data_IF_751742429683
#
_entry.id   IF_751742429683
#
_cell.length_a   1.000
_cell.length_b   1.000
_cell.length_c   1.000
_cell.angle_alpha   90.00
_cell.angle_beta   90.00
_cell.angle_gamma   90.00
#
_symmetry.space_group_name_H-M   'P 1'
#
loop_
_entity.id
_entity.type
_entity.pdbx_description
1 polymer ?
#
# COMPACT_ATOMS: atom_id res chain seq x y z
N UNK A 1 -2.61 13.38 -28.90
CA UNK A 1 -2.65 14.29 -27.57
C UNK A 1 -0.77 14.33 -27.34
N UNK A 2 -0.54 15.43 -27.69
CA UNK A 2 1.12 15.63 -27.38
C UNK A 2 1.06 16.60 -26.62
N UNK A 3 2.19 15.89 -25.46
CA UNK A 3 2.87 16.98 -24.59
C UNK A 3 3.24 17.75 -24.69
N UNK A 4 3.55 19.22 -24.16
CA UNK A 4 3.66 20.35 -24.43
C UNK A 4 5.21 20.87 -23.40
N UNK A 5 4.70 20.28 -22.32
CA UNK A 5 5.09 20.51 -21.27
C UNK A 5 5.14 19.84 -20.01
N UNK A 6 6.05 19.56 -19.51
CA UNK A 6 6.00 19.10 -17.85
C UNK A 6 6.93 19.96 -16.97
N UNK A 7 6.33 19.90 -15.40
CA UNK A 7 6.69 20.89 -14.71
C UNK A 7 6.51 19.86 -13.35
N UNK A 8 7.59 19.99 -12.54
CA UNK A 8 7.55 19.34 -11.18
C UNK A 8 8.12 20.25 -10.17
N UNK A 9 7.06 20.21 -8.87
CA UNK A 9 7.62 20.71 -7.73
C UNK A 9 7.76 19.76 -6.45
N UNK A 10 8.65 20.33 -5.88
CA UNK A 10 8.30 20.19 -4.24
C UNK A 10 7.27 20.43 -3.29
N UNK A 11 6.59 19.13 -3.20
CA UNK A 11 5.54 19.07 -1.95
C UNK A 11 5.54 18.66 -0.79
N UNK A 12 5.00 18.78 0.62
CA UNK A 12 4.95 17.93 1.45
C UNK A 12 4.04 16.89 1.41
N UNK A 13 4.46 15.57 2.28
CA UNK A 13 3.22 14.61 2.33
C UNK A 13 2.79 14.73 3.95
N UNK A 14 2.42 13.65 4.26
CA UNK A 14 1.33 13.69 5.34
C UNK A 14 2.42 13.69 6.56
N UNK A 15 3.28 13.26 6.57
CA UNK A 15 4.24 13.50 7.73
C UNK A 15 5.22 15.00 7.42
N UNK A 16 4.87 15.88 6.74
CA UNK A 16 5.61 17.49 6.16
C UNK A 16 7.06 16.76 5.65
N UNK A 17 6.85 15.90 5.49
CA UNK A 17 8.13 15.13 4.40
C UNK A 17 8.24 15.77 2.64
N UNK A 18 9.41 16.53 2.47
CA UNK A 18 9.39 16.69 0.83
C UNK A 18 8.98 15.15 -0.14
N UNK A 19 8.11 15.68 -0.72
CA UNK A 19 8.29 15.08 -2.41
C UNK A 19 7.55 15.41 -3.34
N UNK A 20 7.59 14.88 -4.44
CA UNK A 20 7.26 15.39 -6.01
C UNK A 20 6.13 15.74 -6.36
N UNK A 21 5.70 16.51 -6.86
CA UNK A 21 4.57 16.31 -7.61
C UNK A 21 4.73 17.17 -8.92
N UNK A 22 4.69 16.40 -10.32
CA UNK A 22 4.44 16.57 -11.57
C UNK A 22 3.40 16.93 -11.96
N UNK A 23 3.45 18.30 -13.10
CA UNK A 23 2.18 18.78 -14.17
C UNK A 23 2.32 18.08 -15.30
N UNK A 24 1.87 17.58 -15.99
CA UNK A 24 1.71 17.53 -17.45
C UNK A 24 1.02 18.28 -18.24
N UNK A 25 1.15 18.97 -19.17
CA UNK A 25 0.18 20.17 -20.04
C UNK A 25 0.38 19.81 -21.56
N UNK A 26 -0.55 19.74 -22.29
CA UNK A 26 -0.46 18.75 -23.85
C UNK A 26 -1.09 20.43 -24.81
N UNK A 27 -0.45 20.06 -26.00
CA UNK A 27 -0.66 20.99 -26.70
C UNK A 27 -2.25 21.59 -26.72
N UNK A 28 -3.04 21.25 -26.61
CA UNK A 28 -4.71 21.38 -26.54
C UNK A 28 -4.94 22.27 -25.12
N UNK A 29 -3.77 22.26 -24.39
CA UNK A 29 -4.08 23.17 -22.96
C UNK A 29 -4.53 22.08 -21.33
N UNK A 30 -5.00 20.73 -21.82
CA UNK A 30 -5.61 20.35 -21.16
C UNK A 30 -4.42 19.74 -19.99
N UNK A 31 -4.25 19.87 -18.77
CA UNK A 31 -3.38 19.42 -18.06
C UNK A 31 -4.14 18.95 -16.60
N UNK A 32 -2.94 18.04 -15.91
CA UNK A 32 -3.27 17.14 -14.83
C UNK A 32 -1.91 16.47 -14.35
N UNK A 33 -2.06 16.41 -12.96
CA UNK A 33 -0.61 16.52 -11.77
C UNK A 33 -1.21 15.32 -10.87
N UNK A 34 0.23 14.79 -10.93
CA UNK A 34 0.23 13.86 -9.97
C UNK A 34 1.27 14.23 -8.61
N UNK A 35 0.96 13.36 -7.44
CA UNK A 35 1.98 13.62 -6.21
C UNK A 35 2.32 12.39 -6.29
N UNK A 36 3.41 12.27 -5.83
CA UNK A 36 4.21 10.64 -5.29
C UNK A 36 4.15 10.78 -3.95
N UNK A 37 3.34 9.29 -3.07
CA UNK A 37 4.06 8.76 -1.72
C UNK A 37 5.64 8.68 -1.28
N UNK A 38 5.50 8.49 -0.20
CA UNK A 38 6.97 8.29 0.80
C UNK A 38 6.82 6.98 1.78
N UNK A 39 7.60 6.19 1.50
CA UNK A 39 7.53 5.17 2.57
C UNK A 39 8.43 5.67 4.01
N UNK A 40 8.14 5.12 5.11
CA UNK A 40 8.72 5.13 6.16
C UNK A 40 10.19 3.89 6.69
N UNK A 41 9.98 2.58 6.28
CA UNK A 41 10.37 1.88 6.38
C UNK A 41 10.13 1.32 4.46
N UNK A 42 11.38 0.83 4.03
CA UNK A 42 11.65 0.46 2.78
C UNK A 42 12.18 -0.89 2.51
N UNK A 43 11.78 -1.60 1.87
CA UNK A 43 12.47 -3.18 1.44
C UNK A 43 13.81 -2.68 0.58
N UNK A 44 14.74 -3.72 0.94
CA UNK A 44 16.03 -3.30 0.57
C UNK A 44 16.05 -3.16 -1.02
N UNK A 45 15.30 -3.83 -1.66
CA UNK A 45 15.08 -3.90 -3.20
C UNK A 45 14.14 -2.88 -3.79
N UNK A 46 13.56 -1.98 -3.19
CA UNK A 46 12.93 -0.83 -3.92
C UNK A 46 13.41 -0.36 -4.71
N UNK A 47 12.69 0.42 -5.50
CA UNK A 47 13.26 1.66 -6.37
C UNK A 47 13.55 2.76 -5.40
N UNK A 48 14.89 4.07 -6.09
CA UNK A 48 15.42 4.91 -5.19
C UNK A 48 14.44 5.61 -5.13
N UNK A 49 13.92 6.23 -4.01
CA UNK A 49 13.41 7.80 -4.22
C UNK A 49 14.44 8.80 -3.98
N UNK A 50 15.05 9.37 -4.62
CA UNK A 50 16.07 10.09 -4.93
C UNK A 50 15.82 11.46 -3.52
N UNK A 51 16.73 11.65 -2.81
CA UNK A 51 16.49 12.93 -1.95
C UNK A 51 18.18 13.31 -2.00
N UNK A 52 18.14 14.54 -1.79
CA UNK A 52 19.21 15.33 -1.57
C UNK A 52 20.61 15.80 -1.04
N UNK A 53 20.00 14.97 0.32
CA UNK A 53 21.10 14.63 1.28
C UNK A 53 21.42 15.57 1.96
N UNK A 54 21.11 16.86 1.77
CA UNK A 54 21.99 18.27 2.07
C UNK A 54 21.35 18.63 3.27
N UNK A 55 21.93 18.07 5.06
CA UNK A 55 21.58 18.77 5.72
C UNK A 55 20.67 19.77 6.32
N UNK A 56 20.95 21.24 5.62
CA UNK A 56 20.87 22.10 5.75
C UNK A 56 18.85 22.15 5.57
N UNK A 57 18.18 21.68 4.93
CA UNK A 57 17.56 21.69 4.01
C UNK A 57 16.80 20.00 4.40
N UNK A 58 15.66 20.43 4.94
CA UNK A 58 14.66 19.30 5.66
C UNK A 58 15.57 18.16 6.23
N UNK A 59 16.56 18.53 6.60
CA UNK A 59 17.31 17.47 7.76
C UNK A 59 17.81 15.92 6.50
N UNK A 60 18.51 16.63 5.31
CA UNK A 60 18.78 15.84 4.08
C UNK A 60 17.68 15.12 3.29
N UNK A 61 16.30 15.26 3.65
CA UNK A 61 15.32 14.81 2.76
C UNK A 61 14.48 15.77 2.13
N UNK A 62 15.11 16.85 1.71
CA UNK A 62 14.67 17.67 0.46
C UNK A 62 14.98 16.69 -1.44
N UNK A 63 13.61 17.09 -2.24
CA UNK A 63 13.61 16.69 -3.17
C UNK A 63 14.14 17.43 -4.76
N UNK A 64 14.73 18.25 -4.28
CA UNK A 64 15.11 19.19 -5.36
C UNK A 64 15.51 18.63 -6.64
N UNK A 65 16.88 18.15 -6.97
CA UNK A 65 17.47 17.14 -7.52
C UNK A 65 16.66 16.33 -8.04
N UNK A 66 16.02 15.32 -7.55
CA UNK A 66 14.81 14.74 -8.92
C UNK A 66 13.80 16.00 -9.40
N UNK A 67 13.63 16.83 -9.06
CA UNK A 67 12.41 17.75 -9.48
C UNK A 67 12.97 18.71 -10.66
N UNK A 68 14.99 18.92 -10.64
CA UNK A 68 15.41 19.24 -11.37
C UNK A 68 15.60 18.06 -12.63
N UNK A 69 15.54 16.92 -12.36
CA UNK A 69 15.37 15.46 -13.03
C UNK A 69 14.18 15.82 -13.69
N UNK A 70 13.62 15.77 -13.50
CA UNK A 70 12.07 16.52 -13.78
C UNK A 70 12.17 17.20 -15.22
N UNK A 71 12.54 18.57 -14.86
CA UNK A 71 11.98 19.76 -15.40
C UNK A 71 13.56 19.81 -16.67
N UNK A 72 14.47 19.46 -16.38
CA UNK A 72 15.57 19.52 -17.01
C UNK A 72 16.00 18.33 -18.23
N UNK A 73 15.89 17.22 -17.57
CA UNK A 73 16.28 15.99 -18.01
C UNK A 73 14.84 14.77 -19.06
N UNK A 74 13.97 14.75 -18.15
CA UNK A 74 12.73 14.23 -18.67
C UNK A 74 11.90 14.82 -19.05
N UNK A 75 11.59 16.33 -19.12
CA UNK A 75 10.15 16.91 -19.94
C UNK A 75 10.60 17.38 -20.73
N UNK A 76 11.98 17.84 -21.74
CA UNK A 76 13.05 17.99 -22.76
C UNK A 76 12.70 16.89 -23.52
N UNK A 77 12.93 15.52 -22.77
CA UNK A 77 12.91 14.15 -23.55
C UNK A 77 11.68 13.88 -24.12
N UNK A 78 10.61 14.09 -23.49
CA UNK A 78 9.26 13.68 -23.55
C UNK A 78 8.50 14.97 -24.25
N UNK A 79 8.69 15.81 -24.71
CA UNK A 79 7.97 16.82 -25.42
C UNK A 79 7.70 16.41 -26.80
N UNK A 80 6.44 16.56 -26.91
CA UNK A 80 6.17 16.15 -28.72
C UNK A 80 5.53 14.59 -28.13
N UNK A 81 5.73 13.87 -27.56
CA UNK A 81 5.29 12.36 -27.38
C UNK A 81 3.79 12.28 -27.07
N UNK A 82 3.10 11.49 -27.65
CA UNK A 82 1.44 11.24 -27.43
C UNK A 82 1.19 10.64 -25.81
N UNK A 83 0.82 11.28 -24.96
CA UNK A 83 0.02 10.61 -23.99
C UNK A 83 -0.60 9.42 -23.48
N UNK A 84 -0.98 8.96 -25.13
CA UNK A 84 -1.62 7.77 -24.84
C UNK A 84 -0.66 6.63 -25.25
N UNK A 85 0.28 6.78 -25.21
CA UNK A 85 1.66 5.77 -25.39
C UNK A 85 2.59 5.71 -23.86
N UNK A 86 1.58 4.82 -23.23
CA UNK A 86 2.03 5.16 -21.84
C UNK A 86 3.33 4.35 -21.22
N UNK A 87 3.27 3.58 -21.98
CA UNK A 87 4.13 2.14 -21.95
C UNK A 87 5.52 2.84 -22.61
N UNK A 88 5.49 3.24 -23.79
CA UNK A 88 6.67 4.14 -24.30
C UNK A 88 6.92 5.21 -23.60
N UNK A 89 6.16 6.19 -22.78
CA UNK A 89 6.65 6.96 -22.22
C UNK A 89 7.95 6.45 -21.35
N UNK A 90 7.01 5.47 -20.30
CA UNK A 90 7.58 5.11 -19.23
C UNK A 90 9.22 4.24 -19.49
N UNK A 91 8.98 3.39 -20.79
CA UNK A 91 9.81 2.74 -20.94
C UNK A 91 11.22 4.39 -21.65
N UNK A 92 10.55 4.93 -22.12
CA UNK A 92 11.70 6.03 -22.49
C UNK A 92 12.52 6.60 -20.84
N UNK A 93 12.04 6.84 -20.04
CA UNK A 93 12.69 7.48 -19.13
C UNK A 93 13.21 6.19 -17.93
N UNK A 94 12.62 4.74 -18.06
CA UNK A 94 13.87 3.53 -17.57
C UNK A 94 14.61 3.81 -18.84
N UNK A 95 14.90 3.75 -19.62
CA UNK A 95 16.05 3.55 -20.21
C UNK A 95 17.02 5.10 -20.45
N UNK A 96 16.49 6.28 -20.39
CA UNK A 96 17.13 7.45 -19.48
C UNK A 96 18.13 7.27 -18.40
N UNK A 97 17.36 6.37 -17.43
CA UNK A 97 17.95 6.43 -16.24
C UNK A 97 18.69 5.12 -16.12
N UNK A 98 18.83 3.87 -16.71
CA UNK A 98 20.10 3.15 -16.80
C UNK A 98 20.54 2.78 -16.09
N UNK A 99 19.45 2.46 -14.69
CA UNK A 99 20.21 1.89 -13.67
C UNK A 99 19.29 0.84 -13.17
N UNK A 100 19.29 -0.14 -12.64
CA UNK A 100 17.98 -1.48 -12.30
C UNK A 100 17.49 -0.61 -11.18
N UNK A 101 17.63 -0.12 -10.02
CA UNK A 101 16.73 0.20 -9.41
C UNK A 101 16.47 2.13 -9.34
N UNK A 102 16.36 2.89 -10.52
CA UNK A 102 15.81 4.39 -10.94
C UNK A 102 16.97 5.51 -9.97
N UNK A 103 18.25 5.03 -9.98
CA UNK A 103 19.01 6.03 -8.63
C UNK A 103 19.44 7.09 -9.38
N UNK A 104 19.70 6.84 -10.68
CA UNK A 104 20.59 8.10 -11.21
C UNK A 104 19.22 9.28 -11.39
N UNK A 105 18.08 9.13 -11.97
CA UNK A 105 17.20 10.04 -11.50
C UNK A 105 15.80 10.06 -11.01
N UNK A 106 15.57 8.98 -10.32
CA UNK A 106 15.09 8.56 -9.01
C UNK A 106 13.78 8.35 -9.06
N UNK A 107 13.23 7.11 -8.55
CA UNK A 107 12.17 6.79 -8.70
C UNK A 107 10.62 7.52 -8.61
N UNK A 108 10.95 8.27 -7.61
CA UNK A 108 9.91 9.63 -7.31
C UNK A 108 9.51 10.62 -8.78
N UNK A 109 10.98 11.22 -9.04
CA UNK A 109 10.61 11.88 -10.09
C UNK A 109 10.04 11.30 -11.23
N UNK A 110 10.75 9.73 -11.64
CA UNK A 110 9.53 9.24 -13.05
C UNK A 110 8.34 8.97 -12.35
N UNK A 111 7.93 8.04 -11.89
CA UNK A 111 6.39 7.92 -11.06
C UNK A 111 5.64 9.03 -11.19
N UNK A 112 6.26 10.24 -10.62
CA UNK A 112 5.05 11.71 -10.35
C UNK A 112 5.13 12.12 -12.28
N UNK A 113 5.60 11.81 -12.76
CA UNK A 113 5.17 12.07 -14.26
C UNK A 113 4.62 10.81 -15.05
N UNK A 114 5.16 9.66 -14.57
CA UNK A 114 4.08 8.24 -15.20
C UNK A 114 2.63 8.56 -14.96
N UNK A 115 2.44 8.64 -13.19
CA UNK A 115 1.23 8.96 -13.22
C UNK A 115 0.26 10.33 -13.57
N UNK A 116 1.19 11.76 -13.59
CA UNK A 116 0.51 12.57 -14.63
C UNK A 116 0.14 12.22 -15.80
N UNK A 117 0.85 11.53 -16.70
CA UNK A 117 0.43 11.01 -17.91
C UNK A 117 -0.64 10.26 -18.18
N UNK A 118 -1.06 9.40 -17.61
CA UNK A 118 -1.95 8.72 -16.93
C UNK A 118 -3.26 9.57 -16.87
N UNK A 119 -2.78 10.85 -16.00
CA UNK A 119 -4.35 11.24 -15.49
C UNK A 119 -4.85 12.17 -16.35
N UNK A 120 -3.51 13.06 -17.36
CA UNK A 120 -3.96 13.86 -18.71
C UNK A 120 -4.56 13.19 -19.56
N UNK A 121 -4.20 11.92 -19.88
CA UNK A 121 -4.86 11.38 -21.10
C UNK A 121 -6.13 10.92 -21.01
N UNK A 122 -6.13 10.08 -19.19
CA UNK A 122 -7.90 9.85 -19.26
C UNK A 122 -8.98 11.51 -19.13
N UNK A 123 -8.16 12.46 -18.90
CA UNK A 123 -8.70 13.98 -18.65
C UNK A 123 -9.06 14.53 -19.88
N UNK A 124 -8.04 14.34 -20.98
CA UNK A 124 -8.37 14.37 -22.32
C UNK A 124 -9.09 13.85 -22.81
N UNK A 125 -9.38 12.51 -23.16
CA UNK A 125 -10.26 11.59 -23.67
C UNK A 125 -11.64 12.03 -22.90
N UNK A 126 -11.49 12.58 -21.74
CA UNK A 126 -12.85 12.65 -21.00
C UNK A 126 -13.39 11.22 -20.53
N UNK A 127 -12.28 10.18 -20.08
CA UNK A 127 -12.58 9.01 -19.67
C UNK A 127 -12.35 9.32 -18.00
N UNK A 128 -13.15 8.60 -17.12
CA UNK A 128 -12.64 8.74 -15.48
C UNK A 128 -11.48 7.40 -15.82
N UNK A 129 -10.58 8.10 -14.66
CA UNK A 129 -9.17 7.13 -14.75
C UNK A 129 -9.25 5.42 -14.71
N UNK A 130 -10.11 5.35 -13.62
CA UNK A 130 -10.39 3.76 -13.25
C UNK A 130 -10.91 3.62 -14.93
N UNK A 131 -11.38 3.62 -15.26
CA UNK A 131 -11.61 3.08 -17.06
C UNK A 131 -10.67 3.73 -18.21
N UNK A 132 -9.84 4.43 -17.77
CA UNK A 132 -8.99 4.57 -18.87
C UNK A 132 -7.91 3.88 -18.20
N UNK A 133 -7.49 3.41 -17.65
CA UNK A 133 -6.52 2.15 -16.83
C UNK A 133 -7.14 1.09 -16.89
N UNK A 134 -8.00 0.74 -17.04
CA UNK A 134 -8.61 -0.73 -17.11
C UNK A 134 -9.22 -0.38 -18.15
N UNK A 135 -10.42 -1.40 -18.19
CA UNK A 135 -11.43 -1.96 -19.23
C UNK A 135 -12.94 -1.61 -18.97
N UNK A 136 -13.64 -1.46 -20.03
CA UNK A 136 -15.13 -1.97 -19.55
C UNK A 136 -15.63 -2.83 -18.35
N UNK A 137 -14.98 -3.29 -18.19
CA UNK A 137 -15.26 -5.00 -17.13
C UNK A 137 -14.60 -4.52 -15.88
N UNK A 138 -14.20 -2.93 -15.77
CA UNK A 138 -13.90 -2.71 -14.31
C UNK A 138 -14.54 -1.95 -13.40
N UNK A 139 -15.10 -2.96 -12.46
CA UNK A 139 -16.25 -2.61 -11.81
C UNK A 139 -15.98 -3.32 -10.30
N UNK A 140 -15.28 -3.81 -10.21
CA UNK A 140 -14.77 -4.74 -8.96
C UNK A 140 -14.60 -3.14 -7.60
N UNK A 141 -15.51 -3.45 -6.68
CA UNK A 141 -14.90 -2.37 -6.02
C UNK A 141 -14.29 -3.15 -4.67
N UNK A 142 -13.20 -2.27 -4.44
CA UNK A 142 -12.15 -3.38 -3.17
C UNK A 142 -12.92 -3.11 -1.70
N UNK A 143 -12.38 -4.57 -1.45
CA UNK A 143 -12.59 -4.48 0.11
C UNK A 143 -11.47 -4.10 0.70
N UNK A 144 -11.89 -2.78 1.87
CA UNK A 144 -10.50 -2.04 2.19
C UNK A 144 -10.13 -2.86 3.50
N UNK A 145 -8.84 -3.15 3.27
CA UNK A 145 -7.66 -3.66 4.96
C UNK A 145 -7.49 -1.97 5.67
N UNK A 146 -8.64 -2.05 6.71
CA UNK A 146 -8.48 -0.69 7.50
C UNK A 146 -7.95 -0.90 8.81
N UNK A 147 -6.37 0.14 8.73
CA UNK A 147 -5.66 0.12 9.71
C UNK A 147 -6.19 0.55 10.80
N UNK A 148 -6.42 0.22 11.97
CA UNK A 148 -7.15 0.86 12.95
C UNK A 148 -6.04 0.48 14.39
N UNK A 149 -5.19 -0.11 14.69
CA UNK A 149 -4.00 -0.32 15.49
C UNK A 149 -2.91 -0.13 14.80
N UNK A 150 -1.83 0.39 15.38
CA UNK A 150 -0.44 0.79 14.70
C UNK A 150 0.66 0.39 15.99
N UNK A 151 1.63 -0.48 15.98
CA UNK A 151 2.99 -1.29 16.11
C UNK A 151 4.07 -0.73 15.48
N UNK A 152 5.01 -1.95 16.02
CA UNK A 152 6.26 -2.28 15.30
C UNK A 152 6.81 -0.72 14.94
N UNK A 153 7.44 -0.16 13.70
CA UNK A 153 8.07 0.95 13.38
C UNK A 153 7.14 2.33 13.64
N UNK A 154 5.35 1.72 13.46
CA UNK A 154 4.82 2.41 13.19
C UNK A 154 3.91 3.45 14.17
N UNK A 155 4.32 3.09 15.38
CA UNK A 155 4.18 3.46 16.43
C UNK A 155 5.28 3.08 17.64
N UNK A 156 4.76 3.93 19.07
CA UNK A 156 6.36 4.08 19.76
C UNK A 156 5.56 3.04 21.28
N UNK A 157 3.97 2.29 20.44
CA UNK A 157 3.53 0.82 21.24
C UNK A 157 4.65 -0.01 21.64
N UNK A 158 5.04 -0.80 22.29
CA UNK A 158 5.92 -2.14 22.78
C UNK A 158 5.14 -3.84 22.17
N UNK A 159 4.91 -3.45 21.05
CA UNK A 159 4.03 -4.67 20.41
C UNK A 159 5.35 -4.56 18.59
N UNK A 160 5.38 -5.96 18.16
CA UNK A 160 6.11 -6.19 17.14
C UNK A 160 5.74 -5.88 16.28
N UNK A 161 4.46 -6.65 15.71
CA UNK A 161 3.67 -6.27 14.45
C UNK A 161 3.23 -5.05 14.37
N UNK A 162 3.53 -4.63 13.03
CA UNK A 162 3.13 -3.31 12.00
C UNK A 162 1.77 -2.41 12.26
N UNK A 163 1.09 -3.79 12.28
CA UNK A 163 -0.36 -2.96 11.78
C UNK A 163 -1.56 -4.24 11.91
N UNK A 164 -2.59 -3.66 12.38
CA UNK A 164 -3.47 -4.27 12.52
C UNK A 164 -4.58 -4.01 12.35
N UNK A 165 -5.16 -4.62 10.96
CA UNK A 165 -6.53 -3.99 10.45
C UNK A 165 -7.76 -4.54 10.30
N UNK A 166 -8.59 -4.28 10.18
CA UNK A 166 -10.22 -4.62 10.10
C UNK A 166 -10.64 -4.69 8.28
N UNK A 167 -11.72 -5.47 7.87
CA UNK A 167 -11.65 -5.86 6.86
C UNK A 167 -13.05 -6.56 6.78
N UNK A 168 -13.86 -5.58 6.33
CA UNK A 168 -15.44 -5.57 6.47
C UNK A 168 -15.89 -6.78 4.98
N UNK A 169 -16.02 -7.47 5.43
CA UNK A 169 -15.48 -8.39 4.32
C UNK A 169 -17.47 -9.46 4.31
N UNK A 170 -18.48 -9.17 4.97
CA UNK A 170 -19.88 -9.13 5.00
C UNK A 170 -20.48 -8.06 4.60
N UNK A 171 -19.96 -6.76 4.21
CA UNK A 171 -20.65 -5.97 3.55
C UNK A 171 -21.64 -6.16 1.95
N UNK A 172 -22.45 -5.32 1.51
CA UNK A 172 -23.21 -5.89 0.48
C UNK A 172 -22.38 -5.08 -0.59
N UNK A 173 -22.18 -3.81 -0.14
CA UNK A 173 -21.06 -3.00 -1.57
C UNK A 173 -20.00 -1.72 -0.30
N UNK A 174 -19.36 -1.21 -1.45
CA UNK A 174 -18.47 -0.27 -0.80
C UNK A 174 -18.84 0.24 0.03
N UNK A 175 -19.62 1.37 0.54
CA UNK A 175 -20.06 2.57 0.78
C UNK A 175 -20.84 1.55 2.74
N UNK A 176 -21.42 0.22 2.90
CA UNK A 176 -21.46 -0.71 3.42
C UNK A 176 -20.22 -0.59 4.24
N UNK A 177 -19.45 -1.42 3.40
CA UNK A 177 -18.27 -1.87 4.08
C UNK A 177 -17.15 -0.12 5.10
N UNK A 178 -17.29 0.71 4.03
CA UNK A 178 -16.79 1.90 4.85
C UNK A 178 -17.23 2.13 5.83
N UNK A 179 -18.87 2.17 6.20
CA UNK A 179 -19.84 2.40 7.47
C UNK A 179 -19.19 1.93 8.27
N UNK A 180 -19.48 0.20 8.41
CA UNK A 180 -18.99 -0.89 8.77
C UNK A 180 -17.52 -0.38 9.85
N UNK A 181 -16.74 -0.24 8.85
CA UNK A 181 -15.31 0.06 9.39
C UNK A 181 -15.06 1.60 9.95
N UNK A 182 -15.84 2.21 9.47
CA UNK A 182 -16.29 3.16 10.79
C UNK A 182 -16.87 3.05 11.69
N UNK A 183 -17.85 2.52 11.69
CA UNK A 183 -18.73 2.58 13.58
C UNK A 183 -17.63 1.51 14.37
N UNK A 184 -16.63 0.28 13.58
CA UNK A 184 -15.50 -0.70 14.40
C UNK A 184 -14.83 0.00 14.72
N UNK A 185 -14.32 1.12 14.42
CA UNK A 185 -12.90 2.05 14.03
C UNK A 185 -13.69 3.13 15.76
N UNK A 186 -15.15 3.72 15.45
CA UNK A 186 -15.40 4.53 16.95
C UNK A 186 -15.63 4.09 17.73
N UNK A 187 -16.05 2.12 17.76
CA UNK A 187 -16.35 1.91 18.91
C UNK A 187 -15.07 1.19 19.52
N UNK A 188 -13.65 1.13 18.71
CA UNK A 188 -12.40 1.06 19.27
C UNK A 188 -12.25 2.37 20.09
N UNK A 189 -12.16 3.14 19.58
CA UNK A 189 -12.14 4.49 20.19
C UNK A 189 -12.47 5.15 21.41
N UNK A 190 -13.79 3.76 21.54
CA UNK A 190 -14.67 4.14 22.96
C UNK A 190 -13.95 3.30 24.18
N UNK A 191 -13.88 2.03 23.61
CA UNK A 191 -12.64 0.38 24.18
C UNK A 191 -11.66 1.25 24.81
N UNK A 192 -10.51 2.00 23.74
CA UNK A 192 -9.44 2.15 24.60
C UNK A 192 -9.79 3.43 25.60
N UNK A 193 -10.49 4.25 25.37
CA UNK A 193 -10.94 5.29 26.74
C UNK A 193 -11.02 4.85 27.71
N UNK A 194 -12.21 4.05 27.50
CA UNK A 194 -12.81 3.13 29.00
C UNK A 194 -11.27 2.61 29.79
N UNK A 195 -10.08 2.11 28.70
CA UNK A 195 -8.87 1.37 29.42
C UNK A 195 -7.80 2.59 29.93
N UNK A 196 -8.03 4.20 29.88
CA UNK A 196 -7.73 4.89 30.04
C UNK A 196 -6.47 4.76 28.60
N UNK A 197 -6.05 4.32 28.06
CA UNK A 197 -5.45 4.37 27.06
C UNK A 197 -5.46 5.29 25.78
N UNK A 198 -4.46 5.42 25.40
CA UNK A 198 -4.54 6.97 24.52
C UNK A 198 -5.20 6.25 23.18
N UNK A 199 -5.77 7.52 22.41
CA UNK A 199 -6.37 7.73 21.09
C UNK A 199 -5.92 8.58 20.02
N UNK A 200 -4.62 8.55 20.33
CA UNK A 200 -3.55 9.55 19.42
C UNK A 200 -3.61 8.46 17.91
N UNK A 201 -3.05 9.07 17.20
CA UNK A 201 -3.03 7.91 15.91
C UNK A 201 -1.82 8.54 14.91
N UNK A 202 -1.12 6.93 14.66
CA UNK A 202 -0.19 7.68 13.86
C UNK A 202 -0.45 7.76 12.45
N UNK A 203 0.97 7.37 11.81
CA UNK A 203 1.02 8.15 10.49
C UNK A 203 -0.10 7.94 9.65
N UNK A 204 -0.82 6.60 9.84
CA UNK A 204 -1.50 5.77 9.20
C UNK A 204 -3.00 6.20 8.88
N UNK A 205 -3.41 6.80 10.16
CA UNK A 205 -4.62 7.21 11.06
C UNK A 205 -5.10 6.25 11.77
N UNK A 206 -4.55 4.72 12.06
CA UNK A 206 -4.96 4.05 12.93
C UNK A 206 -4.26 4.32 14.52
N UNK A 207 -5.30 3.67 15.66
CA UNK A 207 -4.69 4.51 17.32
C UNK A 207 -3.24 3.70 17.61
N UNK A 208 -2.58 4.23 18.17
CA UNK A 208 -1.17 4.00 18.46
C UNK A 208 -1.24 3.89 20.22
N UNK A 209 -1.89 2.99 20.98
CA UNK A 209 -1.74 2.99 22.13
C UNK A 209 -1.08 2.20 22.74
N UNK A 210 -0.11 2.33 23.88
CA UNK A 210 0.78 1.13 24.56
C UNK A 210 -0.11 0.08 25.04
N UNK A 211 0.07 -0.92 24.43
CA UNK A 211 -0.19 -2.35 24.56
C UNK A 211 0.79 -3.26 25.14
N UNK A 212 0.49 -4.61 25.39
CA UNK A 212 1.10 -5.51 26.06
C UNK A 212 1.70 -6.13 25.18
N UNK A 213 1.27 -6.99 24.16
CA UNK A 213 1.24 -7.80 22.71
C UNK A 213 0.49 -7.51 21.58
N UNK A 214 0.97 -8.62 21.17
CA UNK A 214 0.01 -8.26 20.21
C UNK A 214 -1.46 -8.88 20.41
N UNK A 215 -1.63 -10.12 21.21
CA UNK A 215 -2.95 -10.76 21.64
C UNK A 215 -3.99 -9.88 22.32
N UNK A 216 -3.02 -8.80 23.00
CA UNK A 216 -4.04 -7.31 23.61
C UNK A 216 -4.53 -6.38 22.19
N UNK A 217 -3.93 -6.42 21.30
CA UNK A 217 -4.15 -5.74 20.22
C UNK A 217 -5.30 -6.07 19.70
N UNK A 218 -5.70 -7.65 19.53
CA UNK A 218 -6.50 -8.41 18.88
C UNK A 218 -7.57 -8.20 19.70
N UNK A 219 -7.71 -8.85 21.14
CA UNK A 219 -8.73 -8.89 21.88
C UNK A 219 -9.61 -7.39 21.70
N UNK A 220 -8.83 -6.44 21.52
CA UNK A 220 -9.40 -4.78 21.29
C UNK A 220 -9.95 -4.77 20.44
N UNK A 221 -9.60 -5.25 19.42
CA UNK A 221 -10.90 -5.08 18.18
C UNK A 221 -11.57 -6.10 18.05
N UNK A 222 -11.35 -7.74 18.50
CA UNK A 222 -12.70 -8.19 18.72
C UNK A 222 -13.58 -7.85 19.71
N UNK A 223 -13.25 -6.57 20.81
CA UNK A 223 -14.17 -6.80 22.04
C UNK A 223 -15.12 -5.26 20.67
N UNK A 224 -14.31 -4.14 19.82
CA UNK A 224 -14.54 -3.32 19.35
C UNK A 224 -15.31 -3.66 17.99
N UNK A 225 -15.60 -5.22 17.57
CA UNK A 225 -16.15 -5.27 16.22
C UNK A 225 -17.98 -5.92 17.13
N UNK A 226 -17.61 -6.47 18.47
CA UNK A 226 -18.83 -7.03 18.86
C UNK A 226 -19.52 -5.79 19.56
N UNK A 227 -18.15 -4.77 20.18
CA UNK A 227 -19.69 -3.46 20.63
C UNK A 227 -19.74 -3.00 19.59
N UNK A 228 -19.50 -2.94 18.41
CA UNK A 228 -20.19 -1.97 17.22
C UNK A 228 -21.29 -2.79 16.64
N UNK A 229 -22.14 -4.14 17.47
CA UNK A 229 -22.67 -5.11 16.40
C UNK A 229 -22.84 -5.86 15.36
N UNK A 230 -21.03 -6.06 15.13
CA UNK A 230 -21.24 -6.88 14.10
C UNK A 230 -20.06 -8.14 14.77
N UNK A 231 -20.97 -9.21 13.92
CA UNK A 231 -20.30 -10.56 14.15
C UNK A 231 -18.47 -10.81 13.28
N UNK A 232 -17.57 -10.79 14.29
CA UNK A 232 -16.02 -11.90 13.85
C UNK A 232 -16.22 -12.49 13.00
N UNK A 233 -15.27 -12.44 11.74
CA UNK A 233 -14.60 -13.55 10.97
C UNK A 233 -16.40 -13.83 10.15
N UNK A 234 -17.25 -13.24 10.68
CA UNK A 234 -18.66 -12.98 9.15
C UNK A 234 -18.56 -11.66 8.30
N UNK A 235 -18.98 -10.85 9.28
CA UNK A 235 -19.00 -9.43 8.88
C UNK A 235 -17.84 -8.32 8.54
N UNK A 236 -17.00 -8.94 9.79
CA UNK A 236 -15.47 -8.29 9.78
C UNK A 236 -14.29 -9.40 9.89
N UNK A 237 -13.57 -9.58 9.28
CA UNK A 237 -12.40 -10.49 9.49
C UNK A 237 -11.31 -9.49 9.75
N UNK A 238 -9.78 -9.72 9.92
CA UNK A 238 -8.88 -9.26 10.62
C UNK A 238 -7.95 -9.62 9.92
N UNK A 239 -6.95 -8.50 9.16
CA UNK A 239 -5.59 -9.04 9.04
C UNK A 239 -4.65 -8.13 9.68
N UNK A 240 -3.66 -8.74 9.23
CA UNK A 240 -2.09 -8.63 10.13
C UNK A 240 -0.86 -7.87 8.94
N UNK A 241 0.10 -6.74 8.99
CA UNK A 241 1.05 -6.37 8.74
C UNK A 241 2.32 -7.13 9.93
N UNK A 242 2.75 -8.07 9.79
CA UNK A 242 4.19 -8.20 10.93
C UNK A 242 4.98 -7.78 10.36
N UNK A 243 5.37 -7.33 9.23
CA UNK A 243 6.78 -6.23 9.14
C UNK A 243 8.05 -7.29 9.30
N UNK A 244 8.01 -8.63 9.45
CA UNK A 244 9.05 -9.56 10.04
C UNK A 244 10.40 -9.50 9.70
N UNK A 245 10.83 -8.26 8.65
CA UNK A 245 12.22 -7.78 8.58
C UNK A 245 13.19 -7.05 9.75
N UNK A 246 12.01 -6.32 10.07
CA UNK A 246 12.30 -5.40 11.20
C UNK A 246 12.78 -6.27 12.66
N UNK A 247 12.20 -7.58 12.80
CA UNK A 247 12.66 -7.43 14.44
C UNK A 247 13.44 -9.52 13.51
N UNK A 248 13.76 -9.62 12.49
CA UNK A 248 14.49 -11.02 12.04
C UNK A 248 16.07 -10.76 12.04
N UNK A 249 16.80 -11.57 13.14
CA UNK A 249 18.08 -11.15 13.00
C UNK A 249 18.82 -12.14 13.61
N UNK A 250 19.89 -13.10 12.73
CA UNK A 250 20.69 -13.95 12.95
C UNK A 250 19.89 -15.10 12.89
N UNK A 251 19.10 -15.26 11.99
CA UNK A 251 18.24 -16.74 11.70
C UNK A 251 16.93 -16.59 12.56
N UNK A 252 17.04 -15.83 13.55
CA UNK A 252 15.61 -15.91 14.56
C UNK A 252 14.71 -14.79 14.67
N UNK A 253 13.46 -14.70 14.66
CA UNK A 253 12.45 -13.69 15.17
C UNK A 253 12.69 -12.95 16.09
N UNK A 254 13.31 -11.92 16.82
CA UNK A 254 13.26 -11.38 17.81
C UNK A 254 12.72 -10.44 18.61
N UNK A 255 11.14 -10.74 18.89
CA UNK A 255 10.53 -9.76 19.30
C UNK A 255 10.61 -8.96 20.77
N UNK A 256 11.68 -9.18 21.24
CA UNK A 256 12.53 -8.42 22.52
C UNK A 256 13.16 -6.75 21.56
N UNK A 257 13.20 -6.86 20.62
CA UNK A 257 13.05 -5.25 19.60
C UNK A 257 12.41 -4.72 19.95
N UNK A 258 11.46 -4.89 20.17
CA UNK A 258 9.93 -4.27 20.29
C UNK A 258 8.97 -4.40 21.85
N UNK A 259 8.92 -5.36 22.07
CA UNK A 259 8.15 -5.68 23.15
C UNK A 259 9.03 -6.22 24.61
N UNK A 260 10.76 -6.00 24.50
CA UNK A 260 11.41 -6.34 26.01
C UNK A 260 11.83 -7.54 26.13
N UNK A 261 12.72 -6.99 27.43
CA UNK A 261 13.89 -8.56 27.07
C UNK A 261 12.87 -9.81 27.66
N UNK A 262 11.81 -9.56 28.08
CA UNK A 262 11.24 -10.72 28.24
C UNK A 262 10.62 -11.61 26.93
N UNK A 263 10.20 -10.74 26.30
CA UNK A 263 9.56 -11.25 24.63
C UNK A 263 10.22 -12.33 24.27
N UNK A 264 9.64 -13.21 23.34
CA UNK A 264 10.17 -14.85 22.91
C UNK A 264 11.00 -14.16 21.88
N UNK A 265 11.92 -15.49 21.34
CA UNK A 265 12.42 -15.38 20.41
C UNK A 265 12.43 -16.64 19.64
N UNK A 266 11.99 -16.58 18.29
CA UNK A 266 11.53 -17.46 17.49
C UNK A 266 12.08 -17.96 16.46
N UNK A 267 12.16 -19.54 16.44
CA UNK A 267 13.32 -19.78 14.88
C UNK A 267 12.24 -19.84 14.26
N UNK A 268 12.10 -20.22 12.84
CA UNK A 268 11.58 -20.11 11.32
C UNK A 268 10.26 -20.90 11.61
N UNK A 269 9.97 -22.39 12.52
CA UNK A 269 9.35 -23.25 12.57
C UNK A 269 8.50 -22.54 13.78
N UNK A 270 8.77 -22.00 14.47
CA UNK A 270 8.56 -21.36 16.27
C UNK A 270 7.44 -19.99 15.41
N UNK A 271 8.27 -19.46 14.56
CA UNK A 271 6.83 -18.59 14.09
C UNK A 271 5.82 -18.57 13.53
N UNK A 272 6.18 -19.72 12.50
CA UNK A 272 4.92 -20.13 11.88
C UNK A 272 4.29 -21.14 12.48
N UNK A 273 4.29 -21.54 13.51
CA UNK A 273 3.84 -22.04 14.65
C UNK A 273 2.91 -20.85 15.24
N UNK A 274 3.37 -19.94 15.82
CA UNK A 274 2.52 -18.66 15.94
C UNK A 274 1.56 -17.96 15.30
N UNK A 275 2.08 -18.44 14.53
CA UNK A 275 1.12 -17.19 13.07
C UNK A 275 -0.06 -18.54 12.86
N UNK A 276 0.14 -19.77 12.96
CA UNK A 276 -0.41 -20.55 12.99
C UNK A 276 -1.66 -20.72 14.14
N UNK A 277 -1.13 -20.00 15.52
CA UNK A 277 -2.02 -19.89 16.66
C UNK A 277 -3.03 -19.03 16.68
N UNK A 278 -2.34 -17.78 16.14
CA UNK A 278 -3.08 -16.41 16.18
C UNK A 278 -3.94 -16.84 14.70
N UNK A 279 -4.45 -17.42 13.78
CA UNK A 279 -4.87 -17.59 13.10
C UNK A 279 -6.46 -18.76 13.34
N UNK A 280 -5.89 -20.01 14.42
CA UNK A 280 -6.95 -20.59 15.17
C UNK A 280 -7.52 -20.04 16.22
N UNK A 281 -6.54 -18.82 16.67
CA UNK A 281 -7.55 -18.73 17.92
C UNK A 281 -8.70 -16.95 17.10
N UNK A 282 -8.40 -15.80 16.51
CA UNK A 282 -8.59 -14.94 15.80
C UNK A 282 -9.17 -15.33 14.58
N UNK A 283 -10.08 -14.51 14.22
CA UNK A 283 -10.69 -14.46 12.39
C UNK A 283 -9.79 -13.29 11.78
N UNK A 284 -8.25 -14.19 11.30
CA UNK A 284 -7.55 -13.40 10.47
C UNK A 284 -7.58 -14.43 9.41
N UNK A 285 -8.17 -13.48 8.08
CA UNK A 285 -7.58 -14.21 6.88
C UNK A 285 -7.05 -13.24 6.22
N UNK A 286 -5.75 -12.68 6.40
CA UNK A 286 -5.21 -12.46 5.55
C UNK A 286 -3.79 -11.91 6.54
N UNK A 287 -2.69 -12.70 6.42
CA UNK A 287 -1.11 -11.74 7.02
C UNK A 287 -0.35 -11.21 5.83
N UNK A 288 0.25 -10.25 6.06
CA UNK A 288 1.55 -9.52 5.51
C UNK A 288 2.76 -9.69 5.77
N UNK A 289 3.77 -9.92 5.12
CA UNK A 289 5.65 -10.31 5.63
C UNK A 289 5.41 -10.84 7.39
N UNK A 290 4.86 -12.11 6.91
CA UNK A 290 4.61 -12.87 8.33
C UNK A 290 6.46 -13.98 8.13
N UNK A 291 6.91 -13.63 7.25
CA UNK A 291 7.77 -14.03 7.10
C UNK A 291 9.28 -12.79 7.00
N UNK A 292 10.38 -12.52 7.00
CA UNK A 292 11.68 -11.56 7.00
C UNK A 292 11.72 -11.74 5.28
N UNK A 293 12.16 -10.47 4.67
CA UNK A 293 12.19 -10.21 3.14
C UNK A 293 13.08 -11.37 2.54
N UNK A 294 14.07 -11.87 3.51
CA UNK A 294 15.52 -12.73 3.21
C UNK A 294 15.08 -13.91 3.64
N UNK A 295 13.94 -14.78 4.34
CA UNK A 295 13.80 -15.83 4.76
C UNK A 295 12.85 -16.40 3.64
N UNK A 296 13.43 -17.18 2.62
CA UNK A 296 12.64 -17.58 1.47
C UNK A 296 12.24 -18.99 1.71
N UNK A 297 12.98 -20.00 2.49
CA UNK A 297 12.67 -21.22 3.34
C UNK A 297 11.37 -20.80 4.16
N UNK A 298 11.77 -19.87 4.85
CA UNK A 298 10.70 -19.78 5.95
C UNK A 298 9.58 -19.69 4.96
N UNK A 299 9.00 -18.42 4.22
CA UNK A 299 7.58 -18.47 3.54
C UNK A 299 7.70 -19.69 2.69
N UNK A 300 8.34 -20.04 1.80
CA UNK A 300 8.11 -21.84 1.90
C UNK A 300 7.25 -22.92 2.54
N UNK A 301 7.55 -22.81 3.59
CA UNK A 301 7.19 -23.55 4.97
C UNK A 301 5.84 -22.63 5.03
N UNK A 302 5.76 -21.09 5.63
CA UNK A 302 4.52 -20.85 5.86
C UNK A 302 3.28 -20.88 5.03
N UNK A 303 3.83 -20.76 3.69
CA UNK A 303 2.44 -21.36 2.62
C UNK A 303 1.96 -22.66 2.22
N UNK A 304 3.05 -23.85 2.92
CA UNK A 304 2.66 -24.92 3.05
C UNK A 304 1.84 -24.71 4.37
N UNK A 305 1.73 -24.71 5.45
CA UNK A 305 0.86 -25.29 6.03
C UNK A 305 0.11 -24.09 5.65
N UNK A 306 -0.39 -22.37 5.70
CA UNK A 306 -1.30 -21.71 6.22
C UNK A 306 -1.87 -21.41 5.08
N UNK A 307 -1.29 -21.23 3.51
CA UNK A 307 -1.66 -20.78 2.42
C UNK A 307 -2.95 -21.12 1.71
N UNK A 308 -3.37 -22.22 2.10
CA UNK A 308 -5.22 -23.14 2.07
C UNK A 308 -6.01 -22.19 2.97
N UNK A 309 -5.42 -21.44 3.93
CA UNK A 309 -6.09 -21.00 4.92
C UNK A 309 -6.29 -19.43 4.95
N UNK A 310 -5.44 -18.74 4.45
CA UNK A 310 -5.19 -17.30 4.65
C UNK A 310 -4.24 -16.86 4.11
N UNK A 311 -4.61 -16.09 3.38
CA UNK A 311 -3.87 -15.20 2.27
C UNK A 311 -2.86 -14.57 3.17
N UNK A 312 -1.50 -14.98 1.89
CA UNK A 312 -0.22 -14.45 2.32
C UNK A 312 0.43 -13.78 1.71
N UNK A 313 0.54 -12.07 2.35
CA UNK A 313 0.77 -11.27 1.29
C UNK A 313 2.56 -10.94 1.44
N UNK A 314 3.32 -11.04 0.48
CA UNK A 314 4.49 -10.50 -0.08
C UNK A 314 4.34 -8.90 -0.03
N UNK A 315 5.08 -8.00 0.93
CA UNK A 315 5.40 -6.70 0.07
C UNK A 315 6.66 -6.60 0.41
N UNK A 316 7.83 -6.45 0.99
CA UNK A 316 9.29 -6.50 1.04
C UNK A 316 9.35 -7.67 0.21
N UNK A 317 9.12 -8.92 0.41
CA UNK A 317 9.46 -9.78 -0.01
C UNK A 317 9.39 -9.67 -1.59
N UNK A 318 8.14 -9.14 -2.22
CA UNK A 318 8.35 -8.64 -3.50
C UNK A 318 8.66 -7.36 -4.09
N UNK A 319 8.64 -6.40 -3.03
CA UNK A 319 8.53 -4.91 -3.60
C UNK A 319 7.89 -4.58 -4.99
N UNK A 320 7.08 -5.47 -5.45
CA UNK A 320 5.87 -4.63 -6.72
C UNK A 320 6.80 -4.94 -7.94
N UNK A 321 7.72 -5.96 -7.97
CA UNK A 321 9.14 -6.29 -8.97
C UNK A 321 8.11 -7.43 -9.28
N UNK A 322 8.26 -7.63 -10.39
CA UNK A 322 8.03 -8.91 -11.43
C UNK A 322 8.70 -10.15 -11.45
N UNK A 323 10.74 -9.95 -11.42
CA UNK A 323 11.74 -10.58 -10.85
C UNK A 323 11.53 -11.43 -9.79
N UNK A 324 11.21 -10.71 -8.91
CA UNK A 324 10.86 -10.87 -7.51
C UNK A 324 9.38 -12.38 -7.45
N UNK A 325 8.35 -11.47 -7.84
CA UNK A 325 7.07 -12.33 -7.55
C UNK A 325 7.47 -13.40 -8.93
N UNK A 326 8.10 -13.75 -9.66
CA UNK A 326 8.34 -14.97 -10.50
C UNK A 326 8.76 -15.83 -9.94
N UNK A 327 10.29 -15.24 -8.57
CA UNK A 327 10.24 -16.29 -7.72
C UNK A 327 9.87 -16.84 -6.62
N UNK A 328 8.78 -16.01 -6.37
CA UNK A 328 7.84 -16.68 -5.52
C UNK A 328 6.98 -17.51 -5.78
N UNK A 329 6.28 -17.55 -7.35
CA UNK A 329 5.54 -18.01 -7.44
C UNK A 329 6.17 -19.36 -8.56
N UNK A 330 7.46 -19.66 -8.34
CA UNK A 330 8.38 -20.87 -8.87
C UNK A 330 8.32 -21.76 -7.78
N UNK A 331 8.69 -21.28 -6.79
CA UNK A 331 9.27 -21.44 -5.71
C UNK A 331 7.77 -21.90 -4.29
N UNK A 332 6.59 -20.98 -4.85
CA UNK A 332 4.94 -21.38 -3.98
C UNK A 332 5.63 -20.76 -2.77
N UNK A 333 6.26 -19.32 -2.81
CA UNK A 333 5.96 -18.59 -1.37
C UNK A 333 4.91 -17.23 -1.81
N UNK A 334 4.14 -17.33 -0.74
CA UNK A 334 3.14 -16.44 -0.48
C UNK A 334 1.92 -16.64 -1.64
N UNK A 335 0.53 -16.45 -1.88
CA UNK A 335 -0.29 -16.25 -2.46
C UNK A 335 -1.09 -14.92 -2.66
N UNK A 336 -0.62 -13.84 -2.97
CA UNK A 336 -0.78 -12.50 -2.56
C UNK A 336 0.33 -11.68 -2.87
N UNK A 337 -0.05 -10.59 -3.50
CA UNK A 337 1.90 -9.54 -3.67
C UNK A 337 0.92 -8.02 -3.02
N UNK A 338 1.27 -7.10 -2.57
CA UNK A 338 1.08 -6.30 -2.00
C UNK A 338 1.65 -5.02 -3.36
N UNK A 339 1.03 -4.14 -3.34
CA UNK A 339 1.31 -3.14 -4.75
C UNK A 339 1.70 -1.69 -4.42
N UNK A 340 2.73 -1.74 -4.48
CA UNK A 340 3.00 0.16 -3.96
C UNK A 340 3.68 0.63 -5.37
N UNK A 341 3.08 1.61 -6.39
CA UNK A 341 3.40 2.14 -7.29
C UNK A 341 5.00 2.85 -7.19
N UNK A 342 5.38 3.63 -5.93
CA UNK A 342 6.87 3.85 -5.96
C UNK A 342 8.12 2.80 -5.53
N UNK A 343 7.70 1.89 -5.36
CA UNK A 343 8.70 -0.04 -4.78
C UNK A 343 9.13 0.28 -6.35
N UNK A 344 8.37 0.14 -7.40
CA UNK A 344 8.84 -0.19 -8.64
C UNK A 344 9.03 0.74 -9.36
N UNK A 345 8.14 2.24 -9.71
CA UNK A 345 8.44 3.56 -10.08
C UNK A 345 8.01 4.03 -11.08
N UNK A 346 6.93 3.09 -11.91
CA UNK A 346 6.19 3.14 -13.41
C UNK A 346 4.71 3.13 -13.34
N UNK A 347 4.01 3.09 -13.62
CA UNK A 347 2.59 2.73 -13.88
C UNK A 347 2.60 0.94 -15.00
N UNK A 348 3.45 1.46 -15.92
CA UNK A 348 3.56 0.33 -16.42
C UNK A 348 4.40 -0.91 -15.83
N UNK A 349 5.30 -0.41 -15.40
CA UNK A 349 5.92 -1.86 -14.39
C UNK A 349 4.56 -2.78 -13.39
N UNK A 350 3.94 -1.63 -12.63
CA UNK A 350 2.98 -2.06 -11.45
C UNK A 350 1.91 -2.32 -12.25
N UNK A 351 1.40 -2.26 -13.32
CA UNK A 351 0.27 -2.69 -13.85
C UNK A 351 0.63 -4.35 -14.70
N UNK A 352 1.98 -4.52 -15.00
CA UNK A 352 3.09 -6.20 -15.42
C UNK A 352 2.69 -6.53 -14.21
N UNK A 353 3.17 -5.93 -12.51
CA UNK A 353 3.29 -6.93 -11.82
C UNK A 353 1.55 -7.23 -11.39
N UNK A 354 0.82 -6.63 -11.30
CA UNK A 354 -0.49 -6.81 -11.07
C UNK A 354 -0.81 -7.90 -11.85
N UNK A 355 -0.81 -7.58 -13.58
CA UNK A 355 -1.34 -8.86 -14.03
C UNK A 355 -0.64 -10.63 -14.71
N UNK A 356 0.48 -10.27 -13.77
CA UNK A 356 1.65 -11.53 -13.45
C UNK A 356 1.29 -12.30 -12.01
N UNK A 357 0.74 -11.37 -11.34
CA UNK A 357 0.48 -12.05 -10.04
C UNK A 357 -1.14 -12.49 -10.24
N UNK A 358 -2.19 -11.73 -11.58
CA UNK A 358 -3.72 -12.13 -11.45
C UNK A 358 -3.46 -13.82 -12.02
N UNK A 359 -2.77 -13.35 -12.99
CA UNK A 359 -2.95 -14.86 -14.02
C UNK A 359 -1.96 -16.28 -13.64
N UNK A 360 -1.46 -15.93 -12.47
CA UNK A 360 -0.78 -17.18 -11.61
C UNK A 360 -1.65 -17.31 -10.13
N UNK A 361 -2.50 -16.44 -10.09
CA UNK A 361 -3.83 -17.21 -9.31
C UNK A 361 -3.49 -16.31 -8.14
N UNK A 362 -2.32 -15.23 -8.05
CA UNK A 362 -2.27 -14.34 -6.84
C UNK A 362 -3.21 -13.07 -6.31
N UNK A 363 -3.41 -12.99 -5.31
CA UNK A 363 -4.30 -11.68 -5.33
C UNK A 363 -3.01 -10.67 -5.41
N UNK A 364 -3.88 -9.34 -5.59
CA UNK A 364 -2.93 -7.95 -6.05
C UNK A 364 -4.18 -6.93 -4.80
N UNK A 365 -3.02 -6.78 -4.00
CA UNK A 365 -3.93 -5.75 -2.71
C UNK A 365 -3.03 -4.23 -3.44
N UNK A 366 -3.88 -3.31 -3.83
CA UNK A 366 -3.17 -1.61 -4.08
C UNK A 366 -3.29 -1.40 -2.86
N UNK A 367 -2.22 -0.81 -2.64
CA UNK A 367 -1.17 -0.11 -0.92
C UNK A 367 -0.92 1.17 -1.46
N UNK A 368 -1.14 2.00 -0.22
CA UNK A 368 -0.57 3.53 -0.12
C UNK A 368 1.06 3.15 0.33
N UNK A 369 1.18 4.53 1.13
CA UNK A 369 2.92 4.38 1.40
C UNK A 369 2.29 5.04 3.09
N UNK A 370 3.19 4.67 4.01
CA UNK A 370 3.47 6.00 5.29
C UNK A 370 3.23 7.07 5.05
N UNK A 371 4.21 7.55 3.93
CA UNK A 371 4.10 9.48 3.37
C UNK A 371 2.96 9.28 2.67
N UNK A 372 1.68 10.10 2.71
CA UNK A 372 0.64 9.72 1.38
C UNK A 372 0.52 11.58 1.33
N UNK A 373 0.08 11.30 0.07
CA UNK A 373 -0.62 12.53 -0.70
C UNK A 373 -2.40 12.72 -0.42
N UNK A 374 -2.75 13.91 -1.13
CA UNK A 374 -4.16 14.16 -1.51
C UNK A 374 -4.78 13.13 -2.40
N UNK A 375 -3.48 13.03 -3.48
CA UNK A 375 -3.53 12.21 -4.59
C UNK A 375 -4.07 10.48 -4.52
N UNK A 376 -5.08 10.41 -5.17
CA UNK A 376 -5.98 9.31 -5.40
C UNK A 376 -5.73 8.22 -6.12
N UNK A 377 -4.87 8.77 -6.85
CA UNK A 377 -4.53 7.27 -8.47
C UNK A 377 -4.44 5.84 -7.77
N UNK A 378 -4.73 5.59 -6.58
CA UNK A 378 -4.72 4.07 -6.17
C UNK A 378 -5.95 3.92 -5.50
N UNK A 379 -6.74 4.93 -5.46
CA UNK A 379 -8.31 3.69 -5.28
C UNK A 379 -8.74 3.86 -7.47
N UNK A 380 -8.21 4.54 -8.23
CA UNK A 380 -8.77 4.10 -9.07
C UNK A 380 -7.81 2.94 -10.31
N UNK A 381 -6.79 2.82 -9.51
CA UNK A 381 -5.72 1.62 -9.84
C UNK A 381 -6.58 0.21 -9.25
N UNK A 382 -6.83 0.69 -8.10
CA UNK A 382 -7.52 -0.73 -7.89
C UNK A 382 -8.74 -0.75 -8.59
N UNK A 383 -10.01 -0.27 -8.66
CA UNK A 383 -11.35 -0.39 -9.63
C UNK A 383 -10.35 -1.25 -10.94
N UNK A 384 -9.62 -0.01 -11.24
CA UNK A 384 -9.21 -0.16 -12.93
C UNK A 384 -9.08 -1.60 -13.12
N UNK A 385 -7.86 -2.33 -12.50
CA UNK A 385 -7.11 -3.61 -12.23
C UNK A 385 -8.31 -4.89 -11.73
N UNK A 386 -9.14 -4.77 -11.13
CA UNK A 386 -10.20 -5.38 -10.58
C UNK A 386 -9.77 -6.10 -8.87
N UNK A 387 -8.58 -5.52 -8.84
CA UNK A 387 -7.66 -6.22 -7.77
C UNK A 387 -8.64 -6.67 -6.46
N UNK A 388 -9.49 -6.15 -6.10
CA UNK A 388 -10.73 -6.73 -5.35
C UNK A 388 -10.09 -6.19 -3.73
N UNK A 389 -9.10 -5.60 -3.51
CA UNK A 389 -8.92 -5.38 -2.18
C UNK A 389 -8.01 -4.34 -2.35
N UNK A 390 -7.93 -3.10 -1.65
CA UNK A 390 -7.19 -1.88 -0.97
C UNK A 390 -6.40 -1.73 0.09
N UNK A 391 -5.35 -1.57 0.31
CA UNK A 391 -4.78 -1.07 1.74
C UNK A 391 -4.39 0.31 1.75
N UNK A 392 -5.63 0.92 2.14
CA UNK A 392 -5.10 2.90 2.51
C UNK A 392 -4.93 3.08 3.50
N UNK A 393 -4.66 2.57 4.80
CA UNK A 393 -5.13 3.35 6.15
C UNK A 393 -6.39 3.11 6.59
N UNK A 394 -6.24 3.87 8.08
CA UNK A 394 -7.35 4.00 8.88
C UNK A 394 -8.50 5.08 8.12
N UNK A 395 -9.50 4.85 9.12
CA UNK A 395 -10.67 6.16 9.21
C UNK A 395 -10.47 7.28 9.62
N UNK A 396 -9.25 7.75 9.54
CA UNK A 396 -8.82 9.11 9.94
C UNK A 396 -7.69 9.47 8.86
N UNK A 397 -7.32 11.14 9.65
CA UNK A 397 -6.51 11.50 8.68
C UNK A 397 -7.16 11.70 6.84
N UNK A 398 -6.71 12.94 6.66
CA UNK A 398 -7.59 13.41 5.07
C UNK A 398 -6.79 12.86 4.27
N UNK A 399 -5.55 12.70 3.55
CA UNK A 399 -5.18 12.09 3.02
C UNK A 399 -5.46 10.59 2.35
N UNK A 400 -5.63 9.98 3.68
CA UNK A 400 -6.32 8.12 3.43
C UNK A 400 -7.97 8.65 3.34
N UNK A 401 -8.27 9.50 4.31
CA UNK A 401 -10.22 9.37 3.84
C UNK A 401 -10.28 10.06 2.01
N UNK A 402 -9.19 10.38 1.22
CA UNK A 402 -9.26 11.35 -0.20
C UNK A 402 -9.72 9.52 -0.87
N UNK A 403 -8.96 8.58 -0.57
CA UNK A 403 -9.06 7.62 -1.43
C UNK A 403 -9.92 6.64 -1.23
N UNK A 404 -11.02 6.92 0.51
CA UNK A 404 -12.25 6.01 0.34
C UNK A 404 -13.16 7.21 -0.26
N UNK A 405 -13.14 8.52 0.02
CA UNK A 405 -14.35 9.30 -0.87
C UNK A 405 -13.98 9.43 -2.61
N UNK A 406 -12.49 9.03 -3.33
CA UNK A 406 -12.88 8.81 -4.43
C UNK A 406 -13.70 6.93 -4.75
N UNK A 407 -13.13 5.98 -3.98
CA UNK A 407 -13.88 4.95 -4.14
C UNK A 407 -15.42 5.25 -3.79
N UNK A 408 -15.94 5.89 -2.76
CA UNK A 408 -17.32 6.26 -3.09
C UNK A 408 -18.14 6.78 -4.56
N UNK A 409 -17.23 7.82 -4.72
CA UNK A 409 -17.51 8.59 -6.18
C UNK A 409 -17.45 7.33 -7.20
N UNK A 410 -16.42 6.72 -7.30
CA UNK A 410 -16.67 5.56 -8.48
C UNK A 410 -17.76 4.51 -8.38
N UNK A 411 -17.90 4.00 -7.07
CA UNK A 411 -19.48 2.86 -6.82
C UNK A 411 -20.45 3.78 -7.53
N UNK A 412 -20.50 5.39 -7.47
CA UNK A 412 -21.57 5.90 -7.70
C UNK A 412 -21.65 5.89 -9.26
N UNK A 413 -20.78 5.87 -9.98
CA UNK A 413 -20.61 6.61 -11.38
C UNK A 413 -20.76 5.19 -11.52
N UNK A 414 -20.68 3.77 -10.77
CA UNK A 414 -21.01 2.74 -11.96
C UNK A 414 -22.01 2.23 -11.39
N UNK A 415 -23.05 3.02 -11.10
CA UNK A 415 -24.78 3.24 -11.18
C UNK A 415 -25.17 1.57 -10.72
N UNK A 416 -24.59 1.38 -9.66
CA UNK A 416 -25.04 -0.49 -9.27
C UNK A 416 -25.01 -1.42 -9.98
N UNK A 417 -24.29 -1.56 -11.31
CA UNK A 417 -23.37 -2.46 -11.41
C UNK A 417 -21.96 -2.85 -11.27
N UNK A 418 -21.38 -2.30 -9.94
CA UNK A 418 -20.48 -2.72 -8.86
C UNK A 418 -20.74 -4.09 -8.66
N UNK A 419 -19.60 -4.69 -8.05
CA UNK A 419 -19.85 -5.83 -7.58
C UNK A 419 -18.78 -5.65 -6.50
N UNK A 420 -18.73 -6.25 -5.13
CA UNK A 420 -17.80 -5.65 -3.94
C UNK A 420 -17.26 -7.23 -3.94
N UNK A 421 -15.71 -6.50 -4.06
CA UNK A 421 -14.70 -7.74 -3.97
C UNK A 421 -14.46 -8.77 -2.78
N UNK A 422 -14.32 -10.23 -3.02
CA UNK A 422 -14.46 -11.16 -2.52
C UNK A 422 -13.03 -11.13 -1.63
N UNK A 423 -12.63 -11.43 -0.84
CA UNK A 423 -11.81 -12.12 0.42
C UNK A 423 -11.48 -13.20 -0.28
N UNK A 424 -10.05 -14.25 0.03
CA UNK A 424 -9.55 -15.66 0.35
C UNK A 424 -10.31 -16.41 0.55
#
# INVERSE_FOLDING_TARGET
MKIKDIKAREVLDSRGTPTVAAEVILECGCRAEAMVPSGASTGQFEAIELRDGDPTRYNGKGVLTAVSNVNEIIAPALNGMSVCEQMAIDNKMIDMDGTPNKSRLGANAILAVSLAVAKVAAKCTQTPLYRYLGSPDSHVMPIPMMNIINGGSHSDSPIAFQEFMIRPVGALNFAEGLRMGDEVFQSLKKVLKSRGLSTAVGDEGGFAPVLKNTEDALDLIMLAIDNAGYQPGRDVTLALDCASSEFFKNGYYDYRIFEGDKAKILNRNEQVDYLKKLIADYPIDSIEDGMAEDDWMGWELLTAELGSKCQLVGDDLFVTNIDYLAKGIKTNCANAILIKLNQIGTLTETLEAISMAQRHGYKAIVSHRSGETEDTFIADLAVATNSGQIKTGSLSRSERIAKYNRLLKIEQELKGQSVYGQVF
#
